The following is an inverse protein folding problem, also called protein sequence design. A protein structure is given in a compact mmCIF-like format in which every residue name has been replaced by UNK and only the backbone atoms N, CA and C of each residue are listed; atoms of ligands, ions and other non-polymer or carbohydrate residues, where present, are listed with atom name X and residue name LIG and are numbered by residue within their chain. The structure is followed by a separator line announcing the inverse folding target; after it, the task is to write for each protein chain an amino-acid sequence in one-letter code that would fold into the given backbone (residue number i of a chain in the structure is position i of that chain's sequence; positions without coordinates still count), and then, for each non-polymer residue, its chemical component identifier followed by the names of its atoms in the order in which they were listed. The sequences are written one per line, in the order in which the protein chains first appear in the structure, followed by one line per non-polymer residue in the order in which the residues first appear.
data_IF_598460060271
#
_entry.id   IF_598460060271
#
_cell.length_a   1.000
_cell.length_b   1.000
_cell.length_c   1.000
_cell.angle_alpha   90.00
_cell.angle_beta   90.00
_cell.angle_gamma   90.00
#
_symmetry.space_group_name_H-M   'P 1'
#
loop_
_entity.id
_entity.type
_entity.pdbx_description
1 polymer ?
#
# COMPACT_ATOMS: atom_id res chain seq x y z
N UNK A 1 -24.07 -11.93 8.64
CA UNK A 1 -23.52 -12.99 9.66
C UNK A 1 -22.22 -13.78 9.06
N UNK A 2 -21.90 -13.37 7.86
CA UNK A 2 -20.48 -13.81 7.20
C UNK A 2 -19.96 -12.56 6.44
N UNK A 3 -18.24 -12.79 6.25
CA UNK A 3 -17.70 -11.97 5.35
C UNK A 3 -17.02 -12.95 4.26
N UNK A 4 -16.50 -12.09 3.19
CA UNK A 4 -15.52 -12.71 2.03
C UNK A 4 -14.33 -12.09 2.39
N UNK A 5 -13.18 -12.02 2.56
CA UNK A 5 -11.81 -11.22 2.39
C UNK A 5 -11.37 -11.51 1.48
N UNK A 6 -11.31 -10.58 0.48
CA UNK A 6 -10.18 -11.09 -1.00
C UNK A 6 -8.77 -10.39 -1.66
N UNK A 7 -8.00 -10.83 -1.25
CA UNK A 7 -6.57 -9.78 -1.82
C UNK A 7 -6.09 -8.63 -0.99
N UNK A 8 -6.90 -8.61 0.67
CA UNK A 8 -6.70 -7.74 1.40
C UNK A 8 -7.47 -7.61 2.61
N UNK A 9 -6.58 -6.78 3.41
CA UNK A 9 -7.39 -7.13 4.68
C UNK A 9 -6.46 -5.59 5.52
N UNK A 10 -7.52 -5.50 6.88
CA UNK A 10 -7.07 -4.02 7.59
C UNK A 10 -5.42 -4.51 8.10
N UNK A 11 -4.99 -5.40 8.39
CA UNK A 11 -3.20 -6.21 8.40
C UNK A 11 -2.74 -5.41 7.33
N UNK A 12 -2.77 -5.39 5.64
CA UNK A 12 -1.89 -5.07 5.19
C UNK A 12 -1.65 -3.40 4.98
N UNK A 13 0.07 -3.32 4.46
CA UNK A 13 0.49 -2.36 4.86
C UNK A 13 0.12 -0.85 4.68
N UNK A 14 -0.92 -1.35 3.36
CA UNK A 14 -1.95 0.39 3.40
C UNK A 14 -3.53 -0.12 3.28
N UNK A 15 -4.06 -1.05 4.53
CA UNK A 15 -4.78 -1.23 5.21
C UNK A 15 -5.35 0.21 6.42
N UNK A 16 -4.21 0.30 6.93
CA UNK A 16 -4.43 1.84 7.63
C UNK A 16 -3.53 2.62 7.81
N UNK A 17 -3.33 4.07 7.95
CA UNK A 17 -1.99 4.84 8.30
C UNK A 17 -1.53 5.16 9.55
N UNK A 18 -0.24 5.13 9.68
CA UNK A 18 0.20 5.39 11.14
C UNK A 18 -0.19 6.73 11.87
N UNK A 19 -0.22 7.15 12.76
CA UNK A 19 -0.99 8.20 13.19
C UNK A 19 0.58 9.45 12.96
N UNK A 20 -0.51 10.54 12.23
CA UNK A 20 0.26 11.56 12.13
C UNK A 20 0.53 11.80 10.66
N UNK A 21 0.54 10.38 9.56
CA UNK A 21 1.39 10.52 8.45
C UNK A 21 0.07 11.10 7.62
N UNK A 22 -1.24 10.70 7.70
CA UNK A 22 -2.33 11.97 6.91
C UNK A 22 -2.75 13.36 7.06
N UNK A 23 -1.90 13.84 8.33
CA UNK A 23 -1.66 14.88 8.76
C UNK A 23 -0.65 15.54 8.02
N UNK A 24 -0.36 15.61 7.92
CA UNK A 24 1.35 16.03 7.53
C UNK A 24 1.19 15.85 5.65
N UNK A 25 0.32 14.92 5.02
CA UNK A 25 -0.22 15.25 3.70
C UNK A 25 -1.49 16.17 3.40
N UNK A 26 -2.05 16.23 4.34
CA UNK A 26 -3.40 17.31 4.57
C UNK A 26 -2.38 19.00 4.50
N UNK A 27 -1.36 18.92 5.13
CA UNK A 27 -0.71 20.24 5.39
C UNK A 27 -0.27 20.63 3.64
N UNK A 28 0.33 19.48 2.88
CA UNK A 28 0.71 19.48 2.07
C UNK A 28 -0.58 19.99 0.96
N UNK A 29 -1.68 19.26 1.23
CA UNK A 29 -2.75 19.61 0.13
C UNK A 29 -3.29 21.14 0.65
N UNK A 30 -3.11 21.37 1.55
CA UNK A 30 -3.12 22.52 2.50
C UNK A 30 -2.63 24.01 1.12
N UNK A 31 -1.35 23.76 1.01
CA UNK A 31 -0.57 24.32 0.46
C UNK A 31 -0.47 24.61 -1.26
N UNK A 32 -1.03 23.15 -1.22
CA UNK A 32 -0.77 23.28 -2.82
C UNK A 32 -2.28 23.70 -3.48
N UNK A 33 -3.54 23.90 -2.80
CA UNK A 33 -4.59 24.40 -2.67
C UNK A 33 -4.90 25.88 -2.63
N UNK A 34 -3.83 26.69 -1.90
CA UNK A 34 -4.14 27.71 -1.07
C UNK A 34 -5.20 28.12 -0.18
N UNK A 35 -5.29 26.64 0.79
CA UNK A 35 -6.49 26.82 2.11
C UNK A 35 -5.43 27.32 3.20
N UNK A 36 -5.67 27.61 3.98
CA UNK A 36 -5.25 27.57 5.67
C UNK A 36 -5.35 25.86 5.92
N UNK A 37 -4.36 25.47 7.34
CA UNK A 37 -3.65 24.46 7.45
C UNK A 37 -4.53 24.43 9.26
N UNK A 38 -4.57 25.66 9.36
CA UNK A 38 -4.79 25.89 10.85
C UNK A 38 -5.62 27.02 11.24
N UNK A 39 -6.81 26.99 11.85
CA UNK A 39 -7.48 25.86 12.92
C UNK A 39 -8.16 25.31 12.16
N UNK A 40 -8.14 23.93 12.05
CA UNK A 40 -9.10 22.47 11.26
C UNK A 40 -10.61 22.97 10.95
N UNK A 41 -11.18 24.18 11.23
CA UNK A 41 -12.47 24.45 10.73
C UNK A 41 -12.16 25.13 9.41
N UNK A 42 -11.26 26.28 9.40
CA UNK A 42 -11.02 27.37 8.55
C UNK A 42 -10.42 26.37 7.11
N UNK A 43 -9.87 25.44 7.38
CA UNK A 43 -9.35 24.07 6.34
C UNK A 43 -10.24 23.58 5.91
N UNK A 44 -11.20 23.20 6.47
CA UNK A 44 -12.57 22.23 5.87
C UNK A 44 -13.25 23.50 5.58
N UNK A 45 -13.38 24.32 5.73
CA UNK A 45 -14.42 25.72 5.17
C UNK A 45 -14.07 25.63 4.25
N UNK A 46 -12.46 25.80 3.52
CA UNK A 46 -11.94 26.02 2.68
C UNK A 46 -11.73 24.82 1.44
N UNK A 47 -11.72 23.54 1.71
CA UNK A 47 -11.57 22.41 0.93
C UNK A 47 -12.93 22.82 0.32
N UNK A 48 -14.29 22.60 1.62
CA UNK A 48 -15.76 22.56 0.86
C UNK A 48 -15.94 23.59 -0.61
N UNK A 49 -15.34 24.68 -0.42
CA UNK A 49 -15.26 25.38 -1.47
C UNK A 49 -14.88 25.61 -2.92
N UNK A 50 -13.66 24.51 -2.85
CA UNK A 50 -13.08 23.96 -4.17
C UNK A 50 -13.89 23.20 -5.06
N UNK A 51 -13.66 22.77 -5.88
CA UNK A 51 -14.19 21.54 -6.69
C UNK A 51 -13.57 20.66 -6.55
N UNK A 52 -13.46 19.32 -6.41
CA UNK A 52 -13.31 18.15 -5.81
C UNK A 52 -12.13 17.92 -6.92
N UNK A 53 -12.37 18.05 -8.24
CA UNK A 53 -10.91 17.65 -8.81
C UNK A 53 -9.82 18.24 -8.63
N UNK A 54 -10.04 19.29 -8.26
CA UNK A 54 -8.35 20.52 -7.92
C UNK A 54 -8.11 19.72 -6.44
N UNK A 55 -9.06 19.12 -5.63
CA UNK A 55 -8.13 18.03 -4.53
C UNK A 55 -7.39 16.85 -4.72
N UNK A 56 -8.45 16.11 -5.83
CA UNK A 56 -7.55 15.07 -6.54
C UNK A 56 -6.71 15.24 -7.33
N UNK A 57 -6.21 16.60 -8.12
CA UNK A 57 -5.88 16.70 -8.80
C UNK A 57 -4.27 16.79 -8.01
N UNK A 58 -4.22 17.12 -6.50
CA UNK A 58 -2.99 17.08 -5.48
C UNK A 58 -2.24 15.99 -5.68
N UNK A 59 -3.15 14.65 -5.75
CA UNK A 59 -2.97 13.52 -5.50
C UNK A 59 -0.90 13.07 -6.47
N UNK A 60 -1.14 13.56 -7.37
CA UNK A 60 -0.01 13.38 -8.00
C UNK A 60 1.23 13.83 -7.94
N UNK A 61 0.97 14.75 -6.37
CA UNK A 61 2.58 15.12 -5.83
C UNK A 61 2.91 14.56 -5.45
N UNK A 62 1.95 13.80 -4.38
CA UNK A 62 2.92 12.13 -3.40
C UNK A 62 3.55 10.98 -4.41
N UNK A 63 3.38 10.93 -5.45
CA UNK A 63 3.73 10.03 -5.83
C UNK A 63 5.35 10.44 -6.28
N UNK A 64 6.01 9.35 -6.07
CA UNK A 64 7.73 9.08 -5.94
C UNK A 64 8.29 8.00 -7.48
N UNK A 65 7.74 7.23 -7.63
CA UNK A 65 8.16 6.30 -8.51
C UNK A 65 7.51 5.73 -8.96
N UNK A 66 6.95 5.51 -10.61
CA UNK A 66 6.33 4.59 -10.69
C UNK A 66 4.73 4.79 -10.56
N UNK A 67 4.25 3.72 -9.89
CA UNK A 67 2.62 3.87 -8.80
C UNK A 67 2.76 4.27 -7.58
N UNK A 68 4.15 4.58 -7.22
CA UNK A 68 4.73 4.41 -5.50
C UNK A 68 4.30 6.29 -4.83
N UNK A 69 4.02 5.82 -3.53
CA UNK A 69 3.17 4.87 -2.75
C UNK A 69 1.99 4.50 -3.48
N UNK A 70 1.54 3.20 -3.23
CA UNK A 70 0.00 2.68 -4.45
C UNK A 70 -0.86 3.35 -3.63
N UNK A 71 -1.05 3.60 -2.42
CA UNK A 71 -2.59 4.19 -1.79
C UNK A 71 -1.28 5.57 -1.08
N UNK A 72 -2.49 6.79 -1.51
CA UNK A 72 -2.07 8.27 -1.20
C UNK A 72 -2.87 8.56 0.48
N UNK A 73 -4.12 7.94 0.39
CA UNK A 73 -5.34 7.99 1.25
C UNK A 73 -5.45 6.91 2.06
N UNK A 74 -5.39 6.77 3.30
CA UNK A 74 -5.80 5.44 3.94
C UNK A 74 -6.46 5.22 5.13
N UNK A 75 -7.22 4.45 5.56
CA UNK A 75 -8.06 4.65 6.63
C UNK A 75 -7.02 4.99 7.76
N UNK A 76 -7.77 6.01 8.70
CA UNK A 76 -6.88 6.05 10.21
C UNK A 76 -7.35 5.88 11.30
N UNK A 77 -7.10 5.54 12.29
CA UNK A 77 -7.40 5.45 13.62
C UNK A 77 -7.97 6.30 14.32
N UNK A 78 -8.98 6.57 14.58
CA UNK A 78 -9.95 7.41 14.92
C UNK A 78 -9.91 7.81 16.45
N UNK A 79 -10.36 9.19 16.69
CA UNK A 79 -10.85 9.47 18.60
C UNK A 79 -11.91 8.95 18.75
N UNK A 80 -12.38 7.99 20.11
CA UNK A 80 -13.19 7.54 20.35
C UNK A 80 -14.39 8.65 20.91
N UNK A 81 -13.82 9.98 20.70
CA UNK A 81 -15.17 10.40 21.50
C UNK A 81 -15.49 11.56 19.65
N UNK A 82 -15.14 11.01 18.75
CA UNK A 82 -15.54 11.63 17.58
C UNK A 82 -17.29 11.25 16.99
N UNK A 83 -18.09 10.91 16.84
CA UNK A 83 -19.46 10.84 16.56
C UNK A 83 -19.55 10.09 15.64
N UNK A 84 -20.33 8.80 16.06
CA UNK A 84 -19.76 7.60 14.43
C UNK A 84 -18.28 7.35 14.11
N UNK A 85 -17.72 8.16 14.86
CA UNK A 85 -16.29 6.91 14.67
C UNK A 85 -16.20 5.68 13.99
N UNK A 86 -15.77 5.32 12.74
CA UNK A 86 -15.48 3.66 12.11
C UNK A 86 -14.51 2.89 12.81
N UNK A 87 -12.73 3.18 13.05
CA UNK A 87 -12.29 2.79 13.50
C UNK A 87 -11.21 3.55 14.61
N UNK A 88 -11.60 3.01 16.08
CA UNK A 88 -10.81 3.71 17.29
C UNK A 88 -10.06 2.80 17.84
N UNK A 89 -9.23 1.92 16.92
CA UNK A 89 -8.25 1.15 17.74
C UNK A 89 -7.24 0.57 16.83
N UNK A 90 -6.46 0.23 16.92
CA UNK A 90 -5.72 -0.18 15.49
C UNK A 90 -6.11 -1.99 15.41
N UNK A 91 -5.97 -2.22 14.01
CA UNK A 91 -6.56 -3.20 13.60
C UNK A 91 -5.70 -4.63 14.01
N UNK A 92 -4.28 -4.19 14.65
CA UNK A 92 -3.66 -5.36 15.45
C UNK A 92 -4.19 -5.47 17.08
N UNK A 93 -4.76 -4.66 17.54
CA UNK A 93 -5.83 -4.99 18.64
C UNK A 93 -7.28 -5.60 18.67
N UNK A 94 -7.94 -5.75 17.35
CA UNK A 94 -9.14 -5.84 17.25
C UNK A 94 -9.61 -7.40 16.31
N UNK A 95 -10.21 -8.23 16.92
CA UNK A 95 -10.54 -9.70 16.48
C UNK A 95 -12.01 -9.71 16.39
N UNK A 96 -12.43 -10.73 15.70
CA UNK A 96 -13.83 -11.31 15.21
C UNK A 96 -14.16 -12.31 15.22
N UNK A 97 -15.13 -13.08 15.23
CA UNK A 97 -15.48 -14.20 15.32
C UNK A 97 -16.56 -14.82 14.19
N UNK A 98 -17.18 -13.91 13.17
CA UNK A 98 -17.63 -13.67 12.07
C UNK A 98 -16.95 -14.85 11.28
N UNK A 99 -17.92 -15.49 11.09
CA UNK A 99 -17.48 -16.31 9.37
C UNK A 99 -17.07 -15.97 8.23
N UNK A 100 -15.62 -16.50 8.25
CA UNK A 100 -14.84 -15.32 6.77
C UNK A 100 -14.27 -16.58 5.66
N UNK A 101 -14.76 -16.28 4.46
CA UNK A 101 -13.98 -16.77 3.54
C UNK A 101 -12.78 -15.74 2.85
N UNK A 102 -11.37 -16.36 3.42
CA UNK A 102 -9.73 -15.50 3.05
C UNK A 102 -9.69 -16.12 1.70
N UNK A 103 -9.45 -15.32 0.76
CA UNK A 103 -8.70 -15.46 -0.50
C UNK A 103 -7.64 -14.71 -0.93
N UNK A 104 -6.36 -15.44 -1.56
CA UNK A 104 -5.19 -14.28 -2.19
C UNK A 104 -4.91 -15.33 -3.45
N UNK A 105 -4.36 -14.67 -4.38
CA UNK A 105 -4.00 -14.74 -5.41
C UNK A 105 -2.18 -15.47 -5.45
N UNK A 106 -1.82 -16.53 -6.80
CA UNK A 106 -0.57 -16.60 -6.81
C UNK A 106 0.24 -15.31 -6.79
N UNK A 107 -0.05 -14.56 -7.52
CA UNK A 107 0.54 -13.57 -7.80
C UNK A 107 0.11 -11.98 -7.75
N UNK A 108 -0.31 -11.72 -6.90
CA UNK A 108 -0.65 -10.62 -6.13
C UNK A 108 0.21 -9.24 -6.09
N UNK A 109 1.00 -9.36 -6.32
CA UNK A 109 1.95 -8.29 -6.71
C UNK A 109 2.17 -8.46 -8.12
N UNK A 110 1.75 -8.70 -8.79
CA UNK A 110 2.00 -8.72 -10.58
C UNK A 110 1.23 -7.33 -11.12
N UNK A 111 0.36 -6.50 -10.01
CA UNK A 111 -0.06 -5.27 -10.29
C UNK A 111 1.44 -4.41 -10.63
N UNK A 112 2.22 -4.59 -9.52
CA UNK A 112 3.48 -4.08 -9.71
C UNK A 112 4.18 -4.15 -10.53
N UNK A 113 4.72 -5.57 -10.72
CA UNK A 113 5.17 -6.01 -11.85
C UNK A 113 5.00 -5.29 -13.11
N UNK A 114 3.50 -5.33 -13.58
CA UNK A 114 3.26 -4.96 -15.01
C UNK A 114 3.48 -3.36 -15.13
N UNK A 115 3.34 -2.72 -13.87
CA UNK A 115 3.58 -1.43 -13.99
C UNK A 115 4.98 -1.07 -14.10
N UNK A 116 6.01 -1.80 -13.53
CA UNK A 116 7.46 -2.07 -13.88
C UNK A 116 8.05 -1.95 -15.18
N UNK A 117 7.46 -3.17 -15.32
CA UNK A 117 7.46 -3.92 -17.07
C UNK A 117 7.12 -3.36 -17.99
N UNK A 118 6.02 -1.57 -17.81
CA UNK A 118 5.50 -1.72 -18.96
C UNK A 118 5.80 -0.01 -19.41
N UNK A 119 5.91 0.76 -20.26
CA UNK A 119 6.50 2.02 -20.49
C UNK A 119 7.98 1.95 -20.52
N UNK A 120 8.42 3.10 -20.10
CA UNK A 120 9.82 3.13 -19.97
C UNK A 120 10.68 2.56 -18.99
N UNK A 121 10.57 1.11 -19.32
CA UNK A 121 11.04 0.25 -18.57
C UNK A 121 12.38 0.45 -18.13
N UNK A 122 13.41 0.79 -18.97
CA UNK A 122 14.80 1.16 -19.17
C UNK A 122 14.92 2.35 -18.46
N UNK A 123 14.46 3.12 -18.08
CA UNK A 123 14.16 4.04 -17.00
C UNK A 123 13.89 3.63 -15.59
N UNK A 124 13.24 3.17 -15.69
CA UNK A 124 12.16 2.54 -14.42
C UNK A 124 13.61 1.60 -13.51
N UNK A 125 13.86 0.75 -14.44
CA UNK A 125 15.18 -0.31 -13.73
C UNK A 125 16.26 0.67 -13.96
N UNK A 126 17.00 1.65 -14.30
CA UNK A 126 18.00 2.45 -13.70
C UNK A 126 17.96 3.20 -12.57
N UNK A 127 16.42 4.13 -12.63
CA UNK A 127 16.47 4.68 -11.39
C UNK A 127 16.00 3.34 -10.07
N UNK A 128 15.64 2.49 -10.52
CA UNK A 128 15.45 1.44 -9.38
C UNK A 128 16.65 0.85 -8.46
N UNK A 129 17.18 0.79 -9.65
CA UNK A 129 18.88 0.08 -9.41
C UNK A 129 19.49 1.18 -8.42
N UNK A 130 19.50 2.42 -8.94
CA UNK A 130 20.42 3.34 -8.13
C UNK A 130 19.54 4.06 -6.88
N UNK A 131 18.30 3.95 -6.75
CA UNK A 131 17.49 4.69 -6.01
C UNK A 131 17.42 3.87 -5.12
N UNK A 132 17.54 2.32 -4.64
CA UNK A 132 16.94 1.32 -4.14
C UNK A 132 16.57 1.22 -2.98
N UNK A 133 17.41 2.02 -2.15
CA UNK A 133 17.33 2.36 -0.28
C UNK A 133 16.72 3.27 -0.12
N UNK A 134 16.06 4.04 -0.89
CA UNK A 134 15.68 5.32 -0.91
C UNK A 134 13.26 4.70 -1.44
N UNK A 135 13.79 4.13 -2.25
CA UNK A 135 12.80 3.70 -3.04
C UNK A 135 12.03 2.59 -2.13
N UNK A 136 12.90 1.66 -1.72
CA UNK A 136 12.05 0.25 -1.36
C UNK A 136 11.25 0.70 -0.31
N UNK A 137 11.60 1.69 0.72
CA UNK A 137 10.44 1.79 1.83
C UNK A 137 9.24 2.44 1.56
N UNK A 138 9.26 3.20 0.70
CA UNK A 138 7.87 3.46 -0.08
C UNK A 138 7.31 3.31 -0.96
N UNK A 139 7.85 1.72 -1.69
CA UNK A 139 7.41 0.93 -2.65
C UNK A 139 6.94 -0.29 -1.97
N UNK A 140 7.52 -0.94 -0.93
CA UNK A 140 7.20 -1.63 -0.01
C UNK A 140 6.13 -1.25 1.09
N UNK A 141 5.96 -0.06 1.52
CA UNK A 141 5.19 0.91 2.40
C UNK A 141 5.25 0.39 3.52
N UNK A 142 6.92 -0.12 3.98
CA UNK A 142 7.24 0.00 5.67
C UNK A 142 7.76 1.54 6.01
N UNK A 143 8.41 1.97 5.32
CA UNK A 143 8.99 3.69 5.84
C UNK A 143 8.16 4.28 6.51
N UNK A 144 6.72 4.33 6.88
CA UNK A 144 5.60 5.27 7.73
C UNK A 144 5.72 4.15 9.08
N UNK A 145 6.24 3.22 9.23
CA UNK A 145 5.77 2.05 10.18
C UNK A 145 7.35 1.73 10.83
N UNK A 146 8.14 1.48 10.12
CA UNK A 146 9.80 0.92 10.84
C UNK A 146 10.69 2.23 10.91
N UNK A 147 10.88 2.48 12.18
CA UNK A 147 12.17 3.35 12.90
C UNK A 147 13.39 2.85 12.05
N UNK A 148 13.72 1.32 12.04
CA UNK A 148 14.65 1.14 10.87
C UNK A 148 14.41 0.62 9.59
N UNK A 149 14.16 1.34 8.77
CA UNK A 149 14.04 0.96 7.11
C UNK A 149 15.16 0.66 6.71
N UNK A 150 16.41 0.88 7.02
CA UNK A 150 17.41 0.03 6.31
C UNK A 150 17.99 -1.28 6.60
N UNK A 151 17.86 -1.71 7.41
CA UNK A 151 18.10 -2.72 8.41
C UNK A 151 16.61 -3.97 7.42
N UNK A 152 15.34 -3.71 6.92
CA UNK A 152 14.59 -4.27 6.23
C UNK A 152 14.85 -3.90 4.99
N UNK A 153 15.13 -2.76 4.38
CA UNK A 153 15.46 -3.01 2.84
C UNK A 153 16.53 -3.74 2.75
N UNK A 154 17.77 -3.45 3.57
CA UNK A 154 18.94 -4.52 3.07
C UNK A 154 18.17 -6.08 3.57
N UNK A 155 17.44 -6.99 4.38
CA UNK A 155 16.77 -8.40 4.25
C UNK A 155 16.01 -8.51 3.04
N UNK A 156 15.19 -7.81 3.06
CA UNK A 156 14.19 -7.84 1.62
C UNK A 156 14.84 -7.59 0.42
N UNK A 157 15.83 -7.12 0.49
CA UNK A 157 16.62 -7.70 -0.79
C UNK A 157 17.79 -8.48 -1.05
N UNK A 158 18.47 -8.76 -0.13
CA UNK A 158 18.77 -10.30 0.07
C UNK A 158 18.11 -11.72 0.00
N UNK A 159 16.73 -11.43 0.47
CA UNK A 159 15.82 -12.56 0.59
C UNK A 159 15.25 -12.55 -0.95
N UNK A 160 15.17 -11.44 -1.54
CA UNK A 160 14.55 -12.33 -2.93
C UNK A 160 15.19 -11.92 -4.33
N UNK A 161 16.64 -11.15 -4.19
CA UNK A 161 17.74 -10.85 -5.38
C UNK A 161 19.40 -11.80 -4.99
N UNK A 162 18.74 -12.13 -3.23
CA UNK A 162 20.48 -12.78 -3.19
C UNK A 162 21.43 -11.83 -2.55
N UNK A 163 21.60 -11.19 -3.07
CA UNK A 163 22.89 -10.24 -2.72
C UNK A 163 22.49 -8.69 -2.67
N UNK A 164 23.01 -7.92 -1.96
CA UNK A 164 22.75 -6.41 -2.12
C UNK A 164 23.17 -5.48 -3.26
N UNK A 165 24.03 -5.96 -3.95
CA UNK A 165 25.02 -5.57 -5.20
C UNK A 165 24.38 -6.26 -6.40
N UNK A 166 23.45 -7.47 -6.55
CA UNK A 166 22.86 -7.67 -7.70
C UNK A 166 21.97 -6.61 -8.40
N UNK A 167 22.64 -6.45 -9.53
CA UNK A 167 21.25 -5.81 -10.36
C UNK A 167 20.02 -6.22 -10.46
N UNK A 168 19.01 -5.79 -10.11
CA UNK A 168 17.38 -5.89 -10.22
C UNK A 168 17.40 -5.76 -11.67
N UNK A 169 16.78 -6.80 -12.72
CA UNK A 169 16.44 -6.77 -14.03
C UNK A 169 15.08 -7.07 -14.75
N UNK A 170 14.80 -6.35 -15.80
CA UNK A 170 13.33 -6.48 -15.84
C UNK A 170 13.22 -7.53 -16.30
N UNK A 171 14.20 -8.83 -16.51
CA UNK A 171 13.57 -10.22 -16.76
C UNK A 171 12.99 -11.20 -15.05
N UNK A 172 13.71 -10.46 -13.92
CA UNK A 172 13.16 -11.05 -12.52
C UNK A 172 12.06 -11.17 -12.18
N UNK A 173 11.28 -11.37 -13.36
CA UNK A 173 9.11 -10.84 -13.51
C UNK A 173 9.18 -11.79 -11.89
N UNK A 174 9.75 -12.91 -11.83
CA UNK A 174 8.87 -13.96 -10.50
C UNK A 174 9.35 -13.08 -9.13
N UNK A 175 10.45 -12.84 -8.94
CA UNK A 175 11.07 -12.35 -7.69
C UNK A 175 10.48 -10.99 -7.84
N UNK A 176 10.26 -10.12 -8.45
CA UNK A 176 9.95 -8.72 -8.43
C UNK A 176 8.14 -9.10 -7.95
N UNK A 177 7.30 -10.04 -8.47
CA UNK A 177 6.39 -10.42 -8.07
C UNK A 177 5.70 -10.87 -6.56
N UNK A 178 6.73 -11.90 -6.37
CA UNK A 178 6.89 -12.46 -4.89
C UNK A 178 7.42 -11.27 -4.37
N UNK A 179 8.23 -10.72 -4.15
CA UNK A 179 8.09 -9.24 -3.29
C UNK A 179 7.42 -8.63 -3.13
N UNK A 180 6.88 -7.91 -4.23
CA UNK A 180 5.40 -7.49 -3.78
C UNK A 180 4.26 -8.06 -3.54
N UNK A 181 4.23 -8.98 -3.72
CA UNK A 181 2.99 -9.73 -3.79
C UNK A 181 3.36 -10.07 -1.69
N UNK A 182 4.02 -10.71 -1.75
CA UNK A 182 4.29 -10.76 -0.02
C UNK A 182 4.10 -9.44 0.93
N UNK A 183 5.06 -8.22 0.24
CA UNK A 183 4.49 -7.03 1.09
C UNK A 183 3.20 -6.27 0.60
N UNK A 184 1.99 -6.11 -0.03
CA UNK A 184 1.59 -5.75 0.04
C UNK A 184 0.38 -6.18 0.54
N UNK A 185 0.45 -8.03 0.26
CA UNK A 185 -0.80 -8.64 0.18
C UNK A 185 -0.34 -10.11 1.26
N UNK A 186 0.19 -10.65 0.26
CA UNK A 186 -0.21 -12.20 1.20
C UNK A 186 0.61 -12.51 2.98
N UNK A 187 1.43 -11.56 3.41
CA UNK A 187 1.62 -11.30 4.64
C UNK A 187 0.32 -10.65 5.69
N UNK A 188 -0.02 -9.06 5.24
CA UNK A 188 -1.15 -8.76 5.68
C UNK A 188 -2.27 -9.70 5.64
N UNK A 189 -2.85 -10.14 4.86
CA UNK A 189 -4.14 -11.45 4.66
C UNK A 189 -3.93 -12.58 5.54
N UNK A 190 -2.86 -13.07 5.92
CA UNK A 190 -1.98 -14.46 6.75
C UNK A 190 -2.12 -14.20 8.13
N UNK A 191 -1.62 -12.82 8.04
CA UNK A 191 -1.70 -12.26 9.86
C UNK A 191 -2.79 -12.00 10.02
N UNK A 192 -4.15 -11.80 9.25
CA UNK A 192 -5.68 -11.77 9.62
C UNK A 192 -5.86 -12.90 9.52
N UNK A 193 -5.95 -13.86 8.88
CA UNK A 193 -6.25 -15.49 8.97
C UNK A 193 -5.62 -16.29 10.12
N UNK A 194 -4.32 -15.84 10.63
CA UNK A 194 -4.06 -16.56 11.89
C UNK A 194 -4.56 -15.75 13.17
N UNK A 195 -5.37 -14.69 13.20
CA UNK A 195 -5.21 -13.78 14.00
C UNK A 195 -6.99 -13.93 14.27
N UNK A 196 -8.07 -14.35 13.23
CA UNK A 196 -9.06 -14.54 13.34
C UNK A 196 -9.61 -15.63 13.88
N UNK A 197 -10.80 -15.37 15.02
CA UNK A 197 -11.19 -16.28 15.94
C UNK A 197 -12.43 -17.19 15.96
N UNK A 198 -12.93 -16.71 14.91
CA UNK A 198 -14.50 -17.62 13.62
C UNK A 198 -13.96 -18.40 12.83
N UNK A 199 -14.75 -19.46 12.52
CA UNK A 199 -14.81 -20.06 11.18
C UNK A 199 -14.19 -19.52 10.42
N UNK A 200 -12.80 -20.30 9.88
CA UNK A 200 -12.10 -19.76 8.74
C UNK A 200 -11.91 -20.86 7.45
N UNK A 201 -11.99 -20.43 6.63
CA UNK A 201 -11.48 -20.95 5.30
C UNK A 201 -10.51 -19.89 4.39
N UNK A 202 -9.85 -20.72 3.91
CA UNK A 202 -8.45 -20.13 3.21
C UNK A 202 -8.72 -20.65 1.41
N UNK A 203 -8.53 -19.74 0.45
CA UNK A 203 -8.50 -19.82 -0.85
C UNK A 203 -7.21 -19.69 -1.59
N UNK A 204 -6.76 -20.28 -2.61
CA UNK A 204 -5.33 -19.67 -3.09
C UNK A 204 -6.00 -19.97 -4.81
N UNK A 205 -5.98 -18.52 -5.35
CA UNK A 205 -6.50 -18.26 -6.34
C UNK A 205 -5.65 -18.84 -7.80
N UNK A 206 -4.95 -19.52 -8.26
CA UNK A 206 -3.84 -19.82 -9.68
C UNK A 206 -4.41 -19.76 -10.70
N UNK A 207 -5.23 -19.41 -11.34
CA UNK A 207 -6.14 -19.41 -12.27
C UNK A 207 -5.39 -18.54 -13.39
N UNK A 208 -4.93 -18.95 -14.38
CA UNK A 208 -3.84 -17.71 -15.13
C UNK A 208 -4.83 -18.08 -16.83
N UNK A 209 -5.20 -16.20 -16.94
CA UNK A 209 -6.00 -15.87 -18.36
C UNK A 209 -5.16 -15.56 -19.64
N UNK A 210 -5.02 -16.01 -20.68
CA UNK A 210 -4.71 -14.67 -21.42
C UNK A 210 -4.92 -13.78 -22.08
N UNK A 211 -5.52 -13.28 -21.22
CA UNK A 211 -6.08 -11.60 -21.08
C UNK A 211 -6.64 -11.14 -19.25
N UNK A 212 -5.31 -9.98 -18.83
CA UNK A 212 -5.16 -9.65 -17.34
C UNK A 212 -4.89 -8.12 -17.35
N UNK A 213 -4.97 -7.53 -16.13
CA UNK A 213 -4.56 -6.52 -15.99
C UNK A 213 -3.39 -6.24 -16.22
N UNK A 214 -2.11 -7.40 -16.32
CA UNK A 214 -1.05 -6.95 -17.19
C UNK A 214 -1.13 -6.29 -18.75
N UNK A 215 -2.01 -6.98 -19.46
CA UNK A 215 -2.74 -6.77 -20.58
C UNK A 215 -2.92 -5.35 -21.15
N UNK A 216 -2.92 -4.47 -20.19
CA UNK A 216 -3.39 -2.81 -19.85
C UNK A 216 -2.06 -2.18 -20.23
N UNK A 217 -1.26 -3.02 -19.54
CA UNK A 217 0.51 -2.51 -19.57
C UNK A 217 1.05 -2.96 -20.57
N UNK A 218 1.05 -3.53 -21.60
CA UNK A 218 1.89 -3.49 -22.27
C UNK A 218 0.60 -3.33 -24.13
#
# INVERSE_FOLDING_TARGET
HRAIIHSGSGLCPWGYAEPGVLKKRAAVVAELVGCPFSPSKDFLACLQKLPGETIVRTNKHFLVWDLDPVVVWKPVIEKPCVKDAFLTKSPWELTSTVPVIFGMNYAEGGIKTCSVTGGDVSSKFKQWNAEYDSLAPISLLYGERSPDSAAITKAVRSFYFGSDNKEIKPDMITQITQMYSDAWFVNGVLDTVERHQGPKYLFYYTYNKTFSLCSIFW
#
